data_IF_073191394533
#
_entry.id   IF_073191394533
#
_cell.length_a   1.000
_cell.length_b   1.000
_cell.length_c   1.000
_cell.angle_alpha   90.00
_cell.angle_beta   90.00
_cell.angle_gamma   90.00
#
_symmetry.space_group_name_H-M   'P 1'
#
loop_
_entity.id
_entity.type
_entity.pdbx_description
1 polymer ?
#
# COMPACT_ATOMS: atom_id res chain seq x y z
N UNK A 1 7.19 9.57 5.76
CA UNK A 1 7.39 8.29 6.33
C UNK A 1 8.82 8.24 6.01
N UNK A 2 9.64 8.11 6.31
CA UNK A 2 10.89 7.52 6.68
C UNK A 2 11.61 5.91 5.60
N UNK A 3 11.64 5.12 4.67
CA UNK A 3 11.72 4.27 4.30
C UNK A 3 12.95 3.65 4.19
N UNK A 4 13.96 4.37 4.06
CA UNK A 4 15.57 4.04 4.08
C UNK A 4 16.02 2.73 4.94
N UNK A 5 15.18 2.48 5.96
CA UNK A 5 15.80 1.39 6.61
C UNK A 5 15.67 -0.16 6.08
N UNK A 6 14.59 -0.05 4.77
CA UNK A 6 14.49 -1.19 3.83
C UNK A 6 15.67 -1.63 3.47
N UNK A 7 16.73 -0.65 2.98
CA UNK A 7 17.80 -0.53 2.10
C UNK A 7 19.22 -1.15 3.35
N UNK A 8 18.77 -0.86 4.58
CA UNK A 8 19.06 -1.59 5.85
C UNK A 8 19.74 -2.37 5.79
N UNK A 9 20.83 -3.12 5.61
CA UNK A 9 21.96 -4.96 5.59
C UNK A 9 22.00 -5.58 6.66
N UNK A 10 22.06 -4.73 7.95
CA UNK A 10 21.99 -5.26 9.54
C UNK A 10 20.31 -5.56 9.75
N UNK A 11 19.81 -6.44 9.84
CA UNK A 11 18.50 -6.65 10.07
C UNK A 11 18.40 -6.98 11.95
N UNK A 12 19.39 -6.83 12.48
CA UNK A 12 19.30 -6.51 13.87
C UNK A 12 19.90 -4.84 14.18
N UNK A 13 20.03 -3.82 13.17
CA UNK A 13 20.56 -3.03 13.65
C UNK A 13 19.53 -2.16 14.21
N UNK A 14 19.47 -0.99 15.03
CA UNK A 14 18.51 -0.38 15.45
C UNK A 14 17.84 0.77 14.41
N UNK A 15 17.88 0.95 13.25
CA UNK A 15 17.33 1.59 12.14
C UNK A 15 16.61 0.46 11.67
N UNK A 16 16.67 -0.83 11.41
CA UNK A 16 15.80 -1.85 10.55
C UNK A 16 15.33 -2.02 11.62
N UNK A 17 15.30 -2.24 12.86
CA UNK A 17 14.36 -2.51 14.33
C UNK A 17 13.15 -1.76 14.17
N UNK A 18 13.44 -0.34 14.11
CA UNK A 18 12.85 0.79 14.72
C UNK A 18 12.47 1.11 12.86
N UNK A 19 12.26 0.82 11.98
CA UNK A 19 11.64 0.88 10.84
C UNK A 19 10.75 -0.01 10.06
N UNK A 20 10.80 -1.34 10.54
CA UNK A 20 10.04 -2.87 11.46
C UNK A 20 8.60 -2.53 12.26
N UNK A 21 9.34 -2.03 13.21
CA UNK A 21 7.93 -1.49 13.94
C UNK A 21 7.38 -0.18 13.35
N UNK A 22 7.89 0.77 13.10
CA UNK A 22 7.06 1.88 12.03
C UNK A 22 6.08 0.92 11.25
N UNK A 23 6.26 0.58 10.35
CA UNK A 23 5.80 -0.49 9.44
C UNK A 23 3.87 -0.91 10.13
N UNK A 24 4.77 -2.01 10.81
CA UNK A 24 3.84 -2.80 11.93
C UNK A 24 2.75 -1.73 12.16
N UNK A 25 2.72 -0.65 12.73
CA UNK A 25 2.18 0.48 13.83
C UNK A 25 1.42 0.97 12.32
N UNK A 26 2.28 1.14 11.12
CA UNK A 26 1.26 2.06 10.25
C UNK A 26 0.36 1.21 9.75
N UNK A 27 0.79 0.03 9.22
CA UNK A 27 -0.15 -0.93 8.89
C UNK A 27 -1.50 -1.46 10.03
N UNK A 28 -1.06 -1.18 11.19
CA UNK A 28 -2.56 -1.49 11.98
C UNK A 28 -3.24 -0.31 11.76
N UNK A 29 -2.92 1.22 11.47
CA UNK A 29 -3.58 2.15 12.08
C UNK A 29 -4.27 1.98 10.63
N UNK A 30 -3.51 2.02 9.28
CA UNK A 30 -4.35 2.27 7.91
C UNK A 30 -4.73 1.20 7.14
N UNK A 31 -3.79 0.12 7.64
CA UNK A 31 -4.19 -1.59 6.75
C UNK A 31 -5.80 -1.89 6.85
N UNK A 32 -6.51 -2.38 5.91
CA UNK A 32 -7.82 -2.88 6.36
C UNK A 32 -7.66 -4.46 6.96
N UNK A 33 -7.41 -4.47 8.33
CA UNK A 33 -7.10 -5.99 9.29
C UNK A 33 -8.39 -6.28 9.97
N UNK A 34 -8.98 -6.95 9.08
CA UNK A 34 -10.80 -7.45 9.70
C UNK A 34 -10.13 -9.11 10.22
N UNK A 35 -9.11 -9.56 10.16
CA UNK A 35 -8.69 -10.29 10.91
C UNK A 35 -7.11 -10.37 11.90
N UNK A 36 -7.30 -9.34 12.04
CA UNK A 36 -5.63 -8.92 12.54
C UNK A 36 -4.44 -9.43 11.79
N UNK A 37 -4.86 -10.09 10.82
CA UNK A 37 -3.61 -10.10 9.66
C UNK A 37 -3.70 -9.02 8.44
N UNK A 38 -2.08 -8.99 8.24
CA UNK A 38 -1.39 -8.23 6.80
C UNK A 38 -0.95 -9.08 6.14
N UNK A 39 -0.92 -8.59 4.95
CA UNK A 39 -0.31 -9.07 3.95
C UNK A 39 1.96 -9.12 4.21
N UNK A 40 2.07 -10.48 4.32
CA UNK A 40 3.44 -10.18 4.34
C UNK A 40 4.74 -9.66 3.50
N UNK A 41 5.13 -8.52 3.75
CA UNK A 41 6.04 -7.48 2.96
C UNK A 41 7.56 -8.28 2.71
N UNK A 42 7.72 -9.79 3.73
CA UNK A 42 9.00 -9.95 3.65
C UNK A 42 9.38 -10.70 2.42
N UNK A 43 11.10 -10.58 2.31
CA UNK A 43 11.64 -10.84 0.48
C UNK A 43 10.90 -12.10 -0.09
N UNK A 44 10.62 -13.01 1.06
CA UNK A 44 10.00 -14.60 0.39
C UNK A 44 8.63 -14.73 0.24
N UNK A 45 7.71 -13.89 1.06
CA UNK A 45 6.19 -13.57 1.35
C UNK A 45 5.64 -12.98 0.03
N UNK A 46 6.44 -11.96 -0.43
CA UNK A 46 6.17 -10.53 -1.21
C UNK A 46 5.30 -9.98 -1.41
N UNK A 47 4.38 -9.62 -0.28
CA UNK A 47 2.66 -9.19 0.17
C UNK A 47 1.84 -10.64 -0.67
N UNK A 48 2.19 -12.16 -0.46
CA UNK A 48 1.16 -12.66 -1.16
C UNK A 48 0.74 -13.39 -0.66
N UNK A 49 1.17 -13.88 1.05
CA UNK A 49 0.81 -14.43 2.28
C UNK A 49 0.14 -13.39 3.40
N UNK A 50 -1.39 -13.30 3.60
CA UNK A 50 -1.50 -12.86 4.84
C UNK A 50 -1.23 -13.92 6.28
N UNK A 51 -0.38 -13.02 7.33
CA UNK A 51 -0.14 -13.38 8.52
C UNK A 51 -0.27 -12.58 9.52
N UNK A 52 -0.50 -12.70 10.80
CA UNK A 52 -0.91 -12.23 11.70
C UNK A 52 0.67 -11.30 11.83
N UNK A 53 0.64 -9.84 12.91
CA UNK A 53 1.59 -8.76 12.88
C UNK A 53 2.43 -9.10 13.45
N UNK A 54 2.58 -10.36 14.49
CA UNK A 54 4.04 -11.16 15.20
C UNK A 54 4.27 -12.08 14.11
N UNK A 55 3.82 -12.96 13.23
CA UNK A 55 4.39 -13.68 12.48
C UNK A 55 4.99 -12.34 10.91
N UNK A 56 4.83 -11.31 11.12
CA UNK A 56 5.20 -10.47 9.76
C UNK A 56 6.67 -10.06 10.48
N UNK A 57 6.45 -9.54 11.82
CA UNK A 57 7.23 -8.70 12.12
C UNK A 57 8.79 -10.29 12.03
N UNK A 58 8.35 -11.02 12.96
CA UNK A 58 9.45 -12.74 12.66
C UNK A 58 9.79 -12.59 11.49
N UNK A 59 9.33 -12.29 10.56
CA UNK A 59 9.45 -13.21 8.90
C UNK A 59 10.72 -11.58 8.56
N UNK A 60 10.22 -10.67 9.15
CA UNK A 60 10.56 -9.44 8.58
C UNK A 60 12.37 -9.43 8.89
N UNK A 61 12.55 -10.09 10.32
CA UNK A 61 14.00 -9.63 10.88
C UNK A 61 14.61 -11.14 10.17
N UNK A 62 13.75 -12.30 9.84
CA UNK A 62 14.46 -13.51 9.05
C UNK A 62 14.70 -13.41 7.74
N UNK A 63 13.78 -12.98 7.02
CA UNK A 63 14.01 -12.90 5.64
C UNK A 63 14.32 -11.36 4.99
N UNK A 64 14.68 -10.03 5.70
CA UNK A 64 14.38 -9.07 5.19
C UNK A 64 13.22 -8.62 4.49
N UNK A 65 12.79 -7.37 4.50
CA UNK A 65 11.77 -6.11 4.09
C UNK A 65 12.20 -6.65 1.96
N UNK A 66 11.11 -6.67 1.12
CA UNK A 66 11.12 -6.77 0.11
C UNK A 66 11.65 -5.60 -0.40
N UNK A 67 12.33 -5.57 -0.89
CA UNK A 67 13.34 -4.20 -1.76
C UNK A 67 12.36 -3.42 -2.62
N UNK A 68 11.69 -3.74 -3.27
CA UNK A 68 10.81 -2.93 -4.15
C UNK A 68 9.86 -3.29 -3.94
N UNK A 69 9.37 -2.86 -2.51
CA UNK A 69 8.16 -2.48 -2.06
C UNK A 69 8.14 -1.64 -1.22
N UNK A 70 8.10 -0.17 -2.17
CA UNK A 70 8.84 0.83 -1.29
C UNK A 70 7.06 2.10 -1.05
N UNK A 71 6.35 1.57 -1.68
CA UNK A 71 4.34 2.13 -1.29
C UNK A 71 3.92 0.96 -0.64
N UNK A 72 3.77 0.84 0.49
CA UNK A 72 2.71 0.64 1.49
C UNK A 72 1.25 0.57 0.75
N UNK A 73 1.02 0.02 -0.48
CA UNK A 73 -0.48 0.06 -1.27
C UNK A 73 -1.04 -0.82 -0.87
N UNK A 74 -1.06 -1.98 -0.10
CA UNK A 74 -1.71 -3.05 0.40
C UNK A 74 -2.09 -2.67 2.07
N UNK A 75 -1.50 -1.77 2.80
CA UNK A 75 -1.09 -1.44 3.82
C UNK A 75 -1.77 0.16 4.30
N UNK A 76 -2.73 0.57 3.19
CA UNK A 76 -3.47 1.69 3.66
C UNK A 76 -2.16 3.20 3.18
N UNK A 77 -1.06 3.06 2.37
CA UNK A 77 -0.62 4.36 1.67
C UNK A 77 -1.51 4.84 0.69
N UNK A 78 -1.52 5.86 0.11
CA UNK A 78 -2.59 6.16 -0.56
C UNK A 78 -1.41 6.18 -1.98
N UNK A 79 -2.48 5.74 -2.88
CA UNK A 79 -1.38 5.86 -4.36
C UNK A 79 -1.85 7.42 -4.77
N UNK A 80 -1.21 7.87 -4.66
CA UNK A 80 -1.16 9.47 -5.32
C UNK A 80 -0.64 9.69 -7.00
N UNK A 81 -1.47 9.16 -7.40
CA UNK A 81 -1.18 9.50 -9.05
C UNK A 81 -0.94 11.04 -9.25
N UNK A 82 0.25 11.39 -9.18
CA UNK A 82 0.42 12.87 -9.60
C UNK A 82 -0.27 13.07 -11.14
N UNK A 83 -1.33 12.87 -11.54
CA UNK A 83 -2.14 13.63 -12.37
C UNK A 83 -1.88 14.99 -12.22
N UNK A 84 -1.31 15.74 -12.73
CA UNK A 84 -1.04 16.78 -13.19
C UNK A 84 -1.97 17.82 -14.21
N UNK A 85 -2.89 18.45 -12.99
CA UNK A 85 -4.07 19.12 -12.65
C UNK A 85 -3.97 20.23 -13.82
N UNK A 86 -3.58 20.20 -15.55
CA UNK A 86 -3.90 20.72 -16.62
C UNK A 86 -4.66 22.14 -15.97
N UNK A 87 -4.69 23.08 -15.52
CA UNK A 87 -5.53 23.89 -15.69
C UNK A 87 -6.01 24.67 -17.18
N UNK A 88 -6.84 24.56 -17.49
CA UNK A 88 -7.49 25.18 -18.89
C UNK A 88 -8.28 26.16 -18.57
N UNK A 89 -8.06 27.43 -18.08
CA UNK A 89 -8.88 28.55 -18.17
C UNK A 89 -9.00 28.90 -20.07
N UNK A 90 -10.76 28.83 -19.84
CA UNK A 90 -11.51 29.14 -20.99
C UNK A 90 -12.77 29.32 -20.99
N UNK A 91 -12.82 30.69 -20.41
CA UNK A 91 -14.15 31.05 -20.71
C UNK A 91 -15.22 30.61 -22.24
N UNK A 92 -16.13 30.03 -22.09
CA UNK A 92 -17.27 29.95 -22.73
C UNK A 92 -18.66 29.95 -22.35
N UNK A 93 -19.76 30.27 -22.34
CA UNK A 93 -21.14 30.49 -21.94
C UNK A 93 -21.75 29.23 -22.66
N UNK A 94 -22.56 28.41 -21.68
CA UNK A 94 -24.03 28.15 -21.15
C UNK A 94 -24.76 27.18 -22.46
N UNK A 95 -25.24 26.14 -22.64
CA UNK A 95 -26.07 25.63 -20.96
C UNK A 95 -26.06 24.02 -20.65
N UNK A 96 -26.83 23.95 -19.61
CA UNK A 96 -26.68 23.18 -18.87
C UNK A 96 -27.65 21.62 -19.65
N UNK A 97 -26.99 20.67 -18.98
CA UNK A 97 -27.98 19.45 -19.27
C UNK A 97 -26.90 18.78 -17.96
N UNK A 98 -28.04 18.13 -17.27
CA UNK A 98 -28.32 17.60 -15.97
C UNK A 98 -27.78 16.29 -15.90
N UNK A 99 -26.41 15.69 -15.65
CA UNK A 99 -26.73 13.91 -15.15
C UNK A 99 -25.55 14.17 -14.59
N UNK A 100 -25.15 13.97 -13.63
CA UNK A 100 -24.51 13.66 -12.17
C UNK A 100 -24.07 12.14 -12.11
N UNK A 101 -22.91 11.76 -12.46
CA UNK A 101 -22.40 10.71 -12.36
C UNK A 101 -21.95 10.05 -10.96
N UNK A 102 -23.17 9.13 -10.11
CA UNK A 102 -22.90 8.91 -8.74
C UNK A 102 -21.46 7.51 -9.05
N UNK A 103 -20.44 8.38 -8.92
CA UNK A 103 -19.62 7.55 -8.57
C UNK A 103 -19.51 7.24 -7.29
N UNK A 104 -20.65 6.05 -6.84
CA UNK A 104 -20.65 4.90 -5.53
C UNK A 104 -19.71 3.64 -6.00
N UNK A 105 -19.35 3.65 -4.85
CA UNK A 105 -18.79 2.47 -4.11
C UNK A 105 -17.71 1.41 -5.06
N UNK A 106 -17.26 1.84 -5.84
CA UNK A 106 -17.00 0.47 -6.92
C UNK A 106 -14.83 0.85 -7.36
N UNK A 107 -14.62 1.44 -6.35
CA UNK A 107 -13.07 1.66 -6.75
C UNK A 107 -12.44 0.59 -6.36
N UNK A 108 -12.84 0.13 -5.54
CA UNK A 108 -12.10 -1.26 -4.72
C UNK A 108 -12.22 -2.31 -5.19
N UNK A 109 -12.95 -2.37 -6.21
CA UNK A 109 -13.28 -3.35 -7.05
C UNK A 109 -12.37 -4.17 -8.17
N UNK A 110 -12.35 -2.66 -8.55
CA UNK A 110 -11.20 -2.76 -9.88
C UNK A 110 -9.87 -3.09 -9.67
N UNK A 111 -9.28 -2.68 -8.02
CA UNK A 111 -7.82 -2.68 -7.59
C UNK A 111 -7.59 -4.07 -7.02
N UNK A 112 -8.92 -5.15 -6.67
CA UNK A 112 -9.06 -6.13 -6.23
C UNK A 112 -8.86 -6.98 -7.48
N UNK A 113 -9.64 -6.90 -8.70
CA UNK A 113 -9.48 -7.38 -9.66
C UNK A 113 -8.05 -7.85 -10.93
N UNK A 114 -7.50 -6.00 -10.60
CA UNK A 114 -6.13 -6.19 -11.62
C UNK A 114 -5.34 -6.46 -10.37
N UNK A 115 -5.10 -7.01 -9.04
CA UNK A 115 -4.28 -7.78 -8.61
C UNK A 115 -5.04 -9.06 -8.17
N UNK A 116 -5.87 -9.72 -8.44
CA UNK A 116 -6.24 -11.00 -8.94
C UNK A 116 -5.95 -11.46 -10.23
N UNK A 117 -5.99 -10.61 -11.45
CA UNK A 117 -5.21 -11.00 -12.41
C UNK A 117 -4.35 -11.21 -12.44
N UNK A 118 -2.88 -10.38 -11.64
CA UNK A 118 -1.45 -10.53 -11.71
C UNK A 118 -1.04 -11.86 -10.86
N UNK A 119 -1.98 -12.65 -10.30
CA UNK A 119 -2.21 -13.86 -9.29
C UNK A 119 -1.98 -15.16 -9.62
N UNK A 120 -2.49 -15.17 -10.90
CA UNK A 120 -2.52 -16.90 -11.86
C UNK A 120 -1.86 -16.54 -12.77
N UNK A 121 -0.66 -17.69 -12.30
CA UNK A 121 0.33 -18.16 -12.85
C UNK A 121 -0.22 -19.53 -12.09
#
# INVERSE_FOLDING_TARGET
MDKSWIEERDRFSSKYIAGVESFINFSRENGNTSDNKILCPCNNCRNTKKKSFIEVKRDLHLNGFYLYYRKWIFHGEPNVSHHSSFNRSTHTSVPSQNENPDFGDGGMALILTYLMNYLKC
#
